data_IF_884461754186
#
_entry.id   IF_884461754186
#
_cell.length_a   1.000
_cell.length_b   1.000
_cell.length_c   1.000
_cell.angle_alpha   90.00
_cell.angle_beta   90.00
_cell.angle_gamma   90.00
#
_symmetry.space_group_name_H-M   'P 1'
#
loop_
_entity.id
_entity.type
_entity.pdbx_description
1 polymer ?
#
# COMPACT_ATOMS: atom_id res chain seq x y z
N UNK A 1 20.39 -0.07 17.00
CA UNK A 1 18.85 -1.14 17.09
C UNK A 1 18.25 -0.44 18.64
N UNK A 2 17.80 -0.09 18.36
CA UNK A 2 17.03 0.75 19.43
C UNK A 2 15.28 0.12 19.42
N UNK A 3 15.14 -1.01 20.13
CA UNK A 3 13.67 -1.26 20.35
C UNK A 3 12.44 -0.61 20.11
N UNK A 4 11.52 -0.35 19.33
CA UNK A 4 9.97 0.36 19.93
C UNK A 4 9.63 -0.65 21.09
N UNK A 5 9.78 0.03 22.07
CA UNK A 5 9.13 -0.61 22.97
C UNK A 5 7.34 -0.35 22.82
N UNK A 6 6.56 -1.47 22.05
CA UNK A 6 5.07 -1.74 22.27
C UNK A 6 4.49 -0.70 22.09
N UNK A 7 4.74 -0.36 20.93
CA UNK A 7 3.93 0.41 20.05
C UNK A 7 3.10 -0.91 19.43
N UNK A 8 1.54 -1.07 20.25
CA UNK A 8 0.73 -2.06 19.19
C UNK A 8 0.21 -1.36 17.71
N UNK A 9 1.08 -1.21 17.26
CA UNK A 9 0.63 -0.46 16.00
C UNK A 9 1.25 -1.38 14.82
N UNK A 10 0.64 -1.48 13.77
CA UNK A 10 0.08 -3.29 13.03
C UNK A 10 1.49 -2.07 11.76
N UNK A 11 2.24 -3.08 11.17
CA UNK A 11 2.99 -2.59 10.11
C UNK A 11 1.94 -2.61 8.86
N UNK A 12 1.70 -1.63 7.83
CA UNK A 12 1.26 -1.69 6.82
C UNK A 12 2.01 -1.92 5.20
N UNK A 13 2.36 -2.30 4.28
CA UNK A 13 2.81 -2.42 3.58
C UNK A 13 1.88 -2.91 2.00
N UNK A 14 2.11 -2.25 0.83
CA UNK A 14 1.93 -2.71 -0.57
C UNK A 14 3.26 -2.98 -1.20
N UNK A 15 2.63 -3.52 -2.66
CA UNK A 15 3.80 -3.96 -3.87
C UNK A 15 3.16 -3.81 -5.19
N UNK A 16 3.03 -2.52 -5.73
CA UNK A 16 2.31 -2.46 -7.22
C UNK A 16 3.39 -3.01 -8.38
N UNK A 17 2.81 -3.94 -9.10
CA UNK A 17 3.44 -4.88 -10.23
C UNK A 17 3.07 -3.80 -11.47
N UNK A 18 3.93 -3.38 -11.82
CA UNK A 18 3.63 -3.02 -13.83
C UNK A 18 4.66 -3.90 -15.11
N UNK A 19 4.03 -3.98 -15.63
CA UNK A 19 4.70 -4.80 -17.47
C UNK A 19 5.55 -6.05 -16.41
N UNK A 20 4.91 -6.77 -15.26
CA UNK A 20 5.24 -7.91 -14.93
C UNK A 20 6.61 -7.89 -13.89
N UNK A 21 7.20 -6.63 -13.60
CA UNK A 21 8.16 -5.93 -12.48
C UNK A 21 7.57 -5.34 -11.58
N UNK A 22 7.82 -5.44 -10.16
CA UNK A 22 7.55 -4.28 -9.26
C UNK A 22 8.30 -2.82 -9.50
N UNK A 23 7.07 -2.28 -9.17
CA UNK A 23 7.74 -0.49 -9.51
C UNK A 23 7.48 0.51 -8.56
N UNK A 24 6.56 -0.39 -7.39
CA UNK A 24 6.27 0.66 -5.96
C UNK A 24 6.07 -0.39 -5.43
N UNK A 25 6.62 -0.20 -3.69
CA UNK A 25 6.52 -0.78 -2.94
C UNK A 25 6.68 -0.08 -1.62
N UNK A 26 5.90 -0.55 -0.38
CA UNK A 26 6.21 -0.01 0.74
C UNK A 26 5.65 -0.98 1.77
N UNK A 27 6.88 -0.70 2.98
CA UNK A 27 6.73 -0.94 4.51
C UNK A 27 6.64 -0.41 5.34
N UNK A 28 5.81 -0.09 6.44
CA UNK A 28 5.67 1.10 7.51
C UNK A 28 4.84 0.34 8.28
N UNK A 29 5.59 1.05 9.71
CA UNK A 29 4.68 1.09 11.16
C UNK A 29 3.21 1.98 10.72
N UNK A 30 2.37 1.31 11.19
CA UNK A 30 1.10 2.50 10.99
C UNK A 30 1.21 3.85 11.72
N UNK A 31 0.45 5.03 11.74
CA UNK A 31 1.27 5.97 12.91
C UNK A 31 0.03 6.16 14.09
N UNK A 32 -0.85 5.46 13.89
CA UNK A 32 -1.96 4.90 14.81
C UNK A 32 -1.89 3.61 15.38
N UNK A 33 -2.02 2.88 16.72
CA UNK A 33 -2.29 2.20 17.10
C UNK A 33 -4.02 1.40 16.22
N UNK A 34 -4.00 0.54 15.63
CA UNK A 34 -5.29 -0.04 15.39
C UNK A 34 -6.12 -0.83 16.27
N UNK A 35 -7.42 -0.69 16.48
CA UNK A 35 -7.98 -1.77 17.56
C UNK A 35 -8.61 -3.16 16.91
N UNK A 36 -8.55 -3.26 15.94
CA UNK A 36 -8.52 -4.47 15.12
C UNK A 36 -7.70 -4.63 14.08
N UNK A 37 -7.16 -6.28 13.54
CA UNK A 37 -6.73 -6.08 12.17
C UNK A 37 -7.47 -5.82 11.18
N UNK A 38 -8.64 -5.77 11.09
CA UNK A 38 -9.40 -4.91 9.60
C UNK A 38 -9.23 -3.64 9.80
N UNK A 39 -9.24 -2.99 10.61
CA UNK A 39 -9.03 -1.47 10.91
C UNK A 39 -6.99 -1.69 10.27
N UNK A 40 -6.78 -2.44 10.65
CA UNK A 40 -5.25 -2.61 10.26
C UNK A 40 -5.06 -2.81 8.40
N UNK A 41 -5.91 -3.64 7.96
CA UNK A 41 -5.64 -4.38 6.25
C UNK A 41 -6.71 -2.89 5.93
N UNK A 42 -7.65 -1.95 6.70
CA UNK A 42 -8.13 -1.33 5.77
C UNK A 42 -7.31 0.18 5.60
N UNK A 43 -6.12 0.19 6.65
CA UNK A 43 -5.09 1.07 6.31
C UNK A 43 -4.62 1.25 5.57
N UNK A 44 -3.68 -0.17 5.80
CA UNK A 44 -2.92 -0.83 3.92
C UNK A 44 -3.44 -0.60 2.94
N UNK A 45 -4.54 -0.84 2.38
CA UNK A 45 -5.81 -0.93 1.36
C UNK A 45 -5.69 0.64 0.91
N UNK A 46 -5.93 1.15 2.13
CA UNK A 46 -5.79 3.02 1.69
C UNK A 46 -4.72 3.50 1.12
N UNK A 47 -3.77 3.12 1.72
CA UNK A 47 -2.19 3.48 1.55
C UNK A 47 -2.06 3.26 0.17
N UNK A 48 -1.98 1.42 -0.39
CA UNK A 48 -1.49 1.20 -1.69
C UNK A 48 -2.81 1.69 -2.59
N UNK A 49 -4.08 2.05 -2.11
CA UNK A 49 -4.80 2.81 -3.35
C UNK A 49 -4.27 4.34 -3.65
N UNK A 50 -4.33 5.30 -2.77
CA UNK A 50 -3.09 5.84 -3.14
C UNK A 50 -2.07 6.49 -3.90
N UNK A 51 -1.24 5.17 -3.80
CA UNK A 51 0.05 5.09 -4.57
C UNK A 51 -0.26 4.67 -5.75
N UNK A 52 -1.23 3.50 -5.81
CA UNK A 52 -1.90 3.01 -7.37
C UNK A 52 -2.59 4.22 -8.08
N UNK A 53 -3.53 5.11 -7.45
CA UNK A 53 -4.31 6.44 -7.83
C UNK A 53 -3.03 7.49 -8.21
N UNK A 54 -2.34 7.24 -7.61
CA UNK A 54 -0.80 8.83 -7.96
C UNK A 54 -0.19 7.86 -9.11
N UNK A 55 0.07 6.77 -9.57
CA UNK A 55 0.57 5.96 -10.91
C UNK A 55 -0.43 5.58 -11.74
N UNK A 56 -1.47 5.32 -11.55
CA UNK A 56 -2.20 5.80 -12.89
C UNK A 56 -2.25 6.96 -13.35
N UNK A 57 -2.70 7.91 -12.95
CA UNK A 57 -2.26 9.46 -13.33
C UNK A 57 -1.01 9.65 -14.15
N UNK A 58 0.16 9.23 -13.58
CA UNK A 58 1.72 9.19 -13.89
C UNK A 58 1.44 8.78 -15.43
N UNK A 59 1.02 7.35 -15.15
CA UNK A 59 1.01 6.79 -16.64
C UNK A 59 -0.30 7.26 -17.43
N UNK A 60 -1.16 8.11 -16.90
CA UNK A 60 -2.02 8.44 -17.78
C UNK A 60 -1.45 9.84 -18.84
N UNK A 61 -0.41 10.83 -17.96
CA UNK A 61 0.58 11.63 -18.85
C UNK A 61 1.50 11.21 -19.76
N UNK A 62 1.60 9.86 -19.89
CA UNK A 62 2.47 9.02 -20.61
C UNK A 62 2.00 8.60 -21.50
N UNK A 63 0.43 8.79 -21.95
CA UNK A 63 -0.68 8.58 -22.73
C UNK A 63 -0.43 6.65 -22.47
N UNK A 64 -0.07 5.92 -21.56
CA UNK A 64 -0.63 4.28 -21.05
C UNK A 64 -1.87 4.71 -20.24
N UNK A 65 -2.53 3.66 -21.17
CA UNK A 65 -3.99 3.38 -20.50
C UNK A 65 -3.83 2.06 -19.90
N UNK A 66 -4.36 1.88 -18.90
CA UNK A 66 -4.65 0.21 -18.39
C UNK A 66 -5.88 0.32 -17.79
N UNK A 67 -6.46 -0.81 -18.62
CA UNK A 67 -8.05 -0.95 -18.02
C UNK A 67 -8.55 -1.54 -16.76
N UNK A 68 -7.27 -1.80 -15.59
CA UNK A 68 -7.70 -2.54 -14.87
C UNK A 68 -6.34 -2.70 -13.86
N UNK A 69 -6.62 -1.86 -12.27
CA UNK A 69 -5.38 -1.93 -11.46
C UNK A 69 -6.13 -2.99 -10.58
N UNK A 70 -5.64 -4.49 -10.63
CA UNK A 70 -5.92 -5.23 -9.29
C UNK A 70 -5.57 -4.97 -8.01
N UNK A 71 -6.11 -4.94 -7.11
CA UNK A 71 -5.36 -4.92 -5.82
C UNK A 71 -5.73 -6.10 -5.34
N UNK A 72 -4.57 -6.74 -4.61
CA UNK A 72 -4.53 -7.94 -3.68
C UNK A 72 -4.30 -7.46 -2.77
N UNK A 73 -5.21 -7.83 -1.35
CA UNK A 73 -4.91 -8.32 -0.28
C UNK A 73 -4.88 -9.22 0.67
N UNK A 74 -3.85 -9.65 1.56
CA UNK A 74 -4.35 -10.69 2.26
C UNK A 74 -4.77 -10.68 3.39
N UNK A 75 -5.74 -12.01 3.44
CA UNK A 75 -6.67 -12.51 4.14
C UNK A 75 -6.61 -13.33 5.53
#
# INVERSE_FOLDING_TARGET
MAGDVDSRKSTSGYLINFAGGAVAWQSRLQRCVTLSTIEAEFIAITEACKELLWLKKFLQELSFVQDKYPLFVDS
#
